data_IF_184573249820
#
_entry.id   IF_184573249820
#
_cell.length_a   1.000
_cell.length_b   1.000
_cell.length_c   1.000
_cell.angle_alpha   90.00
_cell.angle_beta   90.00
_cell.angle_gamma   90.00
#
_symmetry.space_group_name_H-M   'P 1'
#
loop_
_entity.id
_entity.type
_entity.pdbx_description
1 polymer ?
#
# COMPACT_ATOMS: atom_id res chain seq x y z
N UNK A 1 18.34 11.83 -13.63
CA UNK A 1 18.98 13.02 -12.69
C UNK A 1 20.22 12.67 -13.25
N UNK A 2 21.50 13.36 -13.23
CA UNK A 2 22.58 13.48 -13.24
C UNK A 2 22.85 14.25 -12.02
N UNK A 3 24.24 13.51 -10.80
CA UNK A 3 24.21 14.18 -9.67
C UNK A 3 24.84 16.23 -9.50
N UNK A 4 25.43 15.98 -10.61
CA UNK A 4 25.98 17.63 -11.22
C UNK A 4 24.64 18.57 -11.43
N UNK A 5 23.50 18.18 -12.09
CA UNK A 5 22.70 18.91 -12.06
C UNK A 5 22.56 19.37 -13.60
N UNK A 6 23.45 18.72 -14.55
CA UNK A 6 23.28 19.29 -15.99
C UNK A 6 22.52 17.92 -17.01
N UNK A 7 21.56 18.66 -17.48
CA UNK A 7 20.52 17.91 -18.51
C UNK A 7 21.40 18.19 -19.74
N UNK A 8 21.88 16.89 -20.03
CA UNK A 8 22.09 16.42 -21.44
C UNK A 8 20.76 16.51 -22.69
N UNK A 9 20.40 18.21 -23.21
CA UNK A 9 19.72 17.14 -24.15
C UNK A 9 20.10 16.89 -25.21
N UNK A 10 19.77 15.38 -25.55
CA UNK A 10 20.08 15.02 -27.48
C UNK A 10 18.96 15.25 -28.62
N UNK A 11 19.20 15.66 -29.34
CA UNK A 11 18.08 16.12 -30.34
C UNK A 11 18.40 15.00 -31.41
N UNK A 12 17.45 14.26 -31.79
CA UNK A 12 17.95 13.03 -32.57
C UNK A 12 16.75 13.20 -33.95
N UNK A 13 17.18 14.46 -34.63
CA UNK A 13 16.46 15.16 -35.48
C UNK A 13 16.90 14.34 -37.24
N UNK A 14 18.04 13.42 -36.80
CA UNK A 14 18.43 12.80 -38.08
C UNK A 14 17.92 11.38 -38.28
N UNK A 15 16.86 11.16 -37.34
CA UNK A 15 15.98 9.70 -37.64
C UNK A 15 14.51 10.22 -38.47
N UNK A 16 14.39 8.86 -39.27
CA UNK A 16 13.14 9.47 -39.55
C UNK A 16 11.85 8.98 -38.85
N UNK A 17 11.19 9.55 -38.63
CA UNK A 17 9.70 9.34 -37.29
C UNK A 17 9.29 8.37 -38.28
N UNK A 18 8.94 6.76 -37.24
CA UNK A 18 8.50 5.99 -37.02
C UNK A 18 7.06 6.23 -37.79
N UNK A 19 6.41 5.38 -38.92
CA UNK A 19 5.01 6.10 -39.47
C UNK A 19 4.51 4.94 -38.28
N UNK A 20 3.36 5.54 -38.12
CA UNK A 20 1.59 4.28 -37.82
C UNK A 20 1.31 3.33 -37.87
N UNK A 21 1.81 2.97 -39.38
CA UNK A 21 1.33 2.30 -39.70
C UNK A 21 2.79 1.01 -39.69
N UNK A 22 4.31 1.04 -39.30
CA UNK A 22 4.58 0.48 -39.42
C UNK A 22 4.86 -0.15 -37.54
N UNK A 23 4.28 1.07 -37.08
CA UNK A 23 4.30 0.33 -35.65
C UNK A 23 3.08 -0.68 -35.73
N UNK A 24 2.05 -0.02 -35.77
CA UNK A 24 0.75 -1.54 -36.11
C UNK A 24 1.35 -2.60 -36.82
N UNK A 25 1.61 -2.81 -37.65
CA UNK A 25 2.11 -3.80 -38.15
C UNK A 25 3.08 -4.21 -37.60
N UNK A 26 3.73 -3.99 -36.64
CA UNK A 26 4.64 -5.36 -35.33
C UNK A 26 3.68 -5.79 -34.53
N UNK A 27 2.68 -5.13 -34.60
CA UNK A 27 1.65 -6.33 -33.78
C UNK A 27 0.98 -7.14 -34.49
N UNK A 28 0.82 -8.09 -34.28
CA UNK A 28 -0.15 -9.45 -34.92
C UNK A 28 -1.49 -8.85 -34.89
N UNK A 29 -1.89 -8.55 -34.12
CA UNK A 29 -3.52 -8.03 -33.92
C UNK A 29 -3.20 -6.95 -32.98
N UNK A 30 -3.43 -5.30 -33.55
CA UNK A 30 -2.99 -3.92 -32.38
C UNK A 30 -5.11 -4.28 -32.21
N UNK A 31 -5.82 -4.94 -32.00
CA UNK A 31 -7.12 -4.53 -31.84
C UNK A 31 -7.52 -5.54 -30.74
N UNK A 32 -6.43 -6.74 -30.33
CA UNK A 32 -6.27 -7.77 -29.65
C UNK A 32 -5.31 -7.15 -28.68
N UNK A 33 -5.72 -7.00 -27.52
CA UNK A 33 -5.01 -6.82 -26.25
C UNK A 33 -4.63 -7.64 -25.39
N UNK A 34 -5.13 -8.88 -26.20
CA UNK A 34 -4.28 -9.82 -25.36
C UNK A 34 -2.72 -10.97 -26.09
N UNK A 35 -2.54 -9.84 -27.10
CA UNK A 35 -1.37 -10.23 -28.20
C UNK A 35 -0.45 -9.24 -27.98
N UNK A 36 -0.67 -7.96 -26.86
CA UNK A 36 0.53 -7.56 -26.76
C UNK A 36 1.49 -7.67 -25.62
N UNK A 37 2.73 -7.42 -26.24
CA UNK A 37 3.66 -7.47 -25.33
C UNK A 37 3.57 -7.35 -24.09
N UNK A 38 3.62 -7.98 -23.06
CA UNK A 38 3.70 -7.52 -21.34
C UNK A 38 4.68 -7.02 -21.22
N UNK A 39 4.40 -6.18 -19.97
CA UNK A 39 5.76 -5.68 -18.80
C UNK A 39 5.90 -6.51 -18.31
N UNK A 40 7.58 -6.94 -17.97
CA UNK A 40 7.37 -7.64 -17.15
C UNK A 40 7.19 -7.03 -14.93
N UNK A 41 7.26 -5.80 -15.07
CA UNK A 41 6.38 -5.78 -13.93
C UNK A 41 4.88 -5.57 -13.96
N UNK A 42 4.51 -6.13 -15.07
CA UNK A 42 3.00 -6.42 -14.68
C UNK A 42 2.46 -7.36 -14.02
N UNK A 43 3.91 -8.62 -14.70
CA UNK A 43 3.58 -9.82 -13.93
C UNK A 43 4.44 -10.02 -12.37
N UNK A 44 5.24 -9.20 -11.83
CA UNK A 44 5.68 -9.07 -10.53
C UNK A 44 4.22 -8.27 -9.77
N UNK A 45 3.73 -7.40 -10.33
CA UNK A 45 3.04 -6.74 -9.60
C UNK A 45 1.24 -7.54 -9.31
N UNK A 46 0.94 -8.15 -10.54
CA UNK A 46 0.40 -9.80 -10.39
C UNK A 46 0.81 -10.85 -9.32
N UNK A 47 1.77 -11.10 -9.38
CA UNK A 47 2.28 -12.41 -8.66
C UNK A 47 1.99 -11.41 -6.99
N UNK A 48 2.12 -10.43 -7.16
CA UNK A 48 1.99 -9.30 -5.38
C UNK A 48 0.31 -9.19 -4.91
N UNK A 49 -0.21 -8.89 -5.89
CA UNK A 49 -1.75 -8.96 -5.58
C UNK A 49 -2.30 -10.04 -5.67
N UNK A 50 -1.78 -11.14 -6.28
CA UNK A 50 -2.48 -12.49 -6.08
C UNK A 50 -2.58 -12.92 -4.59
N UNK A 51 -1.64 -12.67 -3.38
CA UNK A 51 -2.40 -13.09 -2.35
C UNK A 51 -3.20 -12.20 -1.91
N UNK A 52 -4.28 -12.30 -2.50
CA UNK A 52 -5.20 -11.47 -2.11
C UNK A 52 -5.76 -11.76 -0.77
N UNK A 53 -5.40 -10.57 -0.18
CA UNK A 53 -5.75 -10.14 1.77
C UNK A 53 -7.20 -10.83 1.56
N UNK A 54 -7.36 -11.32 3.14
CA UNK A 54 -8.43 -11.96 3.54
C UNK A 54 -8.93 -10.59 4.16
N UNK A 55 -10.37 -11.05 4.39
CA UNK A 55 -10.97 -9.85 4.56
C UNK A 55 -10.23 -9.14 5.97
N UNK A 56 -10.01 -8.50 6.76
CA UNK A 56 -9.25 -8.38 7.54
C UNK A 56 -10.07 -7.69 8.61
N UNK A 57 -11.59 -7.73 8.63
CA UNK A 57 -12.79 -7.35 9.60
C UNK A 57 -13.32 -9.32 9.81
N UNK A 58 -12.97 -9.92 8.62
CA UNK A 58 -13.18 -11.14 9.01
C UNK A 58 -11.80 -12.03 9.85
N UNK A 59 -10.65 -11.94 10.21
CA UNK A 59 -10.20 -12.47 10.57
C UNK A 59 -10.26 -12.52 12.15
N UNK A 60 -9.85 -13.71 12.51
CA UNK A 60 -10.14 -14.15 14.57
C UNK A 60 -9.04 -13.13 15.26
N UNK A 61 -9.53 -13.21 16.88
CA UNK A 61 -8.50 -12.90 17.67
C UNK A 61 -8.04 -11.58 17.53
N UNK A 62 -7.28 -11.27 17.76
CA UNK A 62 -6.54 -9.84 18.12
C UNK A 62 -6.29 -8.98 16.87
N UNK A 63 -5.97 -9.54 15.78
CA UNK A 63 -5.98 -9.10 14.14
C UNK A 63 -7.49 -8.59 14.00
N UNK A 64 -8.07 -9.19 14.01
CA UNK A 64 -9.60 -8.83 13.69
C UNK A 64 -10.04 -8.05 14.54
N UNK A 65 -9.86 -7.83 15.42
CA UNK A 65 -10.52 -6.87 16.72
C UNK A 65 -10.12 -5.79 16.52
N UNK A 66 -8.28 -5.37 15.97
CA UNK A 66 -7.92 -4.18 16.02
C UNK A 66 -8.61 -3.68 14.66
N UNK A 67 -8.65 -4.04 13.88
CA UNK A 67 -9.34 -4.05 12.19
C UNK A 67 -10.53 -3.48 12.41
N UNK A 68 -10.91 -4.30 13.66
CA UNK A 68 -12.83 -3.65 13.60
C UNK A 68 -12.86 -3.09 14.27
N UNK A 69 -12.17 -2.43 15.24
CA UNK A 69 -11.99 -1.21 16.33
C UNK A 69 -11.72 0.21 15.71
N UNK A 70 -10.87 -0.03 14.67
CA UNK A 70 -9.69 0.89 13.98
C UNK A 70 -9.79 0.88 12.38
N UNK A 71 -10.29 2.05 11.98
CA UNK A 71 -10.18 2.14 10.46
C UNK A 71 -8.79 2.55 9.98
N UNK A 72 -8.07 2.49 8.87
CA UNK A 72 -6.90 2.41 8.47
C UNK A 72 -6.54 4.33 9.36
N UNK A 73 -7.93 5.32 9.47
CA UNK A 73 -7.14 6.41 9.40
C UNK A 73 -7.26 6.96 11.07
N UNK A 74 -8.25 6.35 11.43
CA UNK A 74 -8.24 6.48 13.26
C UNK A 74 -6.96 5.49 13.61
N UNK A 75 -6.70 4.50 12.99
CA UNK A 75 -5.23 3.57 13.94
C UNK A 75 -3.95 4.74 13.43
N UNK A 76 -4.11 4.91 11.96
CA UNK A 76 -2.91 6.28 12.33
C UNK A 76 -2.71 7.38 13.47
N UNK A 77 -3.70 8.20 13.54
CA UNK A 77 -4.13 9.19 14.39
C UNK A 77 -3.68 8.42 15.86
N UNK A 78 -4.12 7.38 16.35
CA UNK A 78 -4.08 6.76 17.66
C UNK A 78 -2.92 6.26 18.13
N UNK A 79 -2.18 5.96 17.30
CA UNK A 79 -0.78 4.91 17.80
C UNK A 79 0.10 5.07 16.19
N UNK A 80 0.61 6.17 15.34
CA UNK A 80 1.42 6.75 14.17
C UNK A 80 0.88 8.22 14.03
N UNK A 81 0.77 8.94 14.91
CA UNK A 81 0.45 10.09 14.64
C UNK A 81 1.34 11.30 13.99
N UNK A 82 2.55 10.99 13.83
CA UNK A 82 3.88 11.46 13.51
C UNK A 82 4.22 10.87 12.14
N UNK A 83 3.86 10.11 12.10
CA UNK A 83 4.25 9.24 10.27
C UNK A 83 3.72 9.74 9.38
N UNK A 84 2.16 10.03 9.17
CA UNK A 84 1.93 10.26 8.07
C UNK A 84 0.83 11.76 8.62
N UNK A 85 0.50 12.39 7.14
CA UNK A 85 -0.09 13.92 7.91
C UNK A 85 -1.18 13.61 6.35
N UNK A 86 -2.72 14.33 6.30
CA UNK A 86 -3.88 14.10 5.54
C UNK A 86 -3.19 15.17 4.28
N UNK A 87 -4.00 14.97 3.33
CA UNK A 87 -4.00 15.39 2.31
C UNK A 87 -5.28 16.22 1.77
N UNK A 88 -5.38 16.97 0.89
CA UNK A 88 -6.59 17.32 0.25
C UNK A 88 -7.81 16.42 -0.04
N UNK A 89 -7.30 15.30 -0.25
CA UNK A 89 -8.07 14.12 -0.81
C UNK A 89 -8.08 13.52 0.15
N UNK A 90 -9.29 12.82 0.76
CA UNK A 90 -9.95 11.99 1.98
C UNK A 90 -9.40 10.81 1.75
N UNK A 91 -8.59 10.20 0.83
CA UNK A 91 -8.32 8.69 0.89
C UNK A 91 -6.67 8.90 0.48
N UNK A 92 -5.89 9.94 0.49
CA UNK A 92 -4.57 10.05 0.60
C UNK A 92 -3.81 10.87 1.72
N UNK A 93 -2.78 10.00 1.93
CA UNK A 93 -2.03 11.13 3.21
C UNK A 93 -0.48 11.27 2.66
N UNK A 94 0.55 11.87 3.54
CA UNK A 94 1.71 11.96 3.05
C UNK A 94 2.65 11.33 4.29
N UNK A 95 3.16 9.96 4.04
CA UNK A 95 4.58 10.37 4.88
C UNK A 95 5.65 11.25 5.05
N UNK A 96 5.40 11.77 6.27
CA UNK A 96 6.07 12.89 6.97
C UNK A 96 7.34 12.99 6.38
N UNK A 97 8.51 11.54 6.92
CA UNK A 97 9.62 11.39 6.16
C UNK A 97 9.88 11.08 4.52
N UNK A 98 8.86 11.24 3.76
CA UNK A 98 9.31 11.06 2.40
C UNK A 98 9.04 12.16 1.82
N UNK A 99 9.57 12.01 0.51
CA UNK A 99 9.65 13.65 -0.57
C UNK A 99 8.65 13.56 -1.22
N UNK A 100 7.41 12.88 -1.35
CA UNK A 100 6.40 12.57 -2.39
C UNK A 100 4.98 13.23 -1.36
N UNK A 101 3.95 14.29 -2.19
CA UNK A 101 3.24 14.11 -1.11
C UNK A 101 1.82 13.36 -1.77
N UNK A 102 0.92 12.55 -1.09
CA UNK A 102 -0.31 12.00 -1.08
C UNK A 102 0.15 10.33 -1.33
N UNK A 103 1.50 9.51 -0.88
CA UNK A 103 1.63 8.67 -1.74
C UNK A 103 1.46 7.33 -0.74
N UNK A 104 0.89 7.69 0.37
CA UNK A 104 -0.07 6.58 1.20
C UNK A 104 -1.91 6.59 0.28
N UNK A 105 -2.29 5.69 -0.12
CA UNK A 105 -3.32 5.79 -0.53
C UNK A 105 -4.33 4.63 0.41
N UNK A 106 -5.52 5.05 0.57
CA UNK A 106 -6.28 4.55 2.01
C UNK A 106 -7.72 3.76 0.74
N UNK A 107 -8.38 2.42 0.98
CA UNK A 107 -9.09 1.92 0.04
C UNK A 107 -10.29 1.04 0.80
N UNK A 108 -11.13 1.98 1.03
CA UNK A 108 -12.53 1.84 2.18
C UNK A 108 -12.19 1.80 3.11
N UNK A 109 -11.30 2.38 3.49
CA UNK A 109 -11.35 2.81 5.15
C UNK A 109 -10.13 1.15 5.83
N UNK A 110 -10.28 0.27 4.83
CA UNK A 110 -9.85 -1.23 5.35
C UNK A 110 -8.37 -1.40 5.12
N UNK A 111 -7.52 -0.71 3.43
CA UNK A 111 -6.91 -0.93 3.55
C UNK A 111 -5.75 -0.03 3.53
N UNK A 112 -4.72 -0.18 3.40
CA UNK A 112 -3.62 1.18 2.77
C UNK A 112 -2.47 0.59 1.92
N UNK A 113 -1.93 1.24 0.98
CA UNK A 113 -1.01 1.08 0.30
C UNK A 113 -0.29 1.90 0.16
N UNK A 114 1.23 2.10 0.59
CA UNK A 114 2.16 3.14 0.17
C UNK A 114 3.13 3.20 -0.77
N UNK A 115 3.01 4.24 -1.94
CA UNK A 115 4.39 4.16 -2.95
C UNK A 115 5.79 5.20 -2.93
N UNK A 116 5.68 5.58 -1.66
CA UNK A 116 6.76 5.89 -1.34
C UNK A 116 7.93 5.10 -0.65
N UNK A 117 8.84 4.97 -1.38
CA UNK A 117 10.16 3.80 -1.43
C UNK A 117 10.54 3.72 -0.22
N UNK A 118 10.89 4.84 1.10
CA UNK A 118 11.30 5.02 2.35
C UNK A 118 10.05 4.75 3.34
N UNK A 119 9.27 4.74 3.15
CA UNK A 119 8.32 3.96 4.01
C UNK A 119 8.26 2.83 4.25
N UNK A 120 8.32 2.87 6.02
CA UNK A 120 8.27 1.12 6.10
C UNK A 120 7.02 0.19 5.43
N UNK A 121 5.93 0.92 5.03
CA UNK A 121 4.71 0.08 4.59
C UNK A 121 4.78 0.17 2.98
N UNK A 122 6.26 0.77 2.43
CA UNK A 122 6.80 0.92 1.00
C UNK A 122 6.06 -0.66 0.28
N UNK A 123 4.83 -0.73 -0.42
CA UNK A 123 4.69 -1.51 -1.58
C UNK A 123 4.12 -2.46 -1.20
N UNK A 124 3.56 -2.70 0.22
CA UNK A 124 2.68 -3.52 0.65
C UNK A 124 1.27 -2.78 0.69
N UNK A 125 0.39 -3.29 0.28
CA UNK A 125 -1.32 -3.32 1.32
C UNK A 125 -0.95 -4.17 2.84
N UNK A 126 -1.52 -3.27 3.37
CA UNK A 126 -1.97 -3.19 4.69
C UNK A 126 -2.77 -3.07 5.46
N UNK A 127 -3.72 -3.93 6.38
CA UNK A 127 -4.82 -3.17 7.03
C UNK A 127 -4.50 -2.82 8.28
N UNK A 128 -4.95 -2.10 8.88
CA UNK A 128 -4.90 -1.60 10.18
C UNK A 128 -3.74 -1.89 11.49
N UNK A 129 -4.03 -3.32 11.37
CA UNK A 129 -3.17 -3.55 12.35
C UNK A 129 -1.41 -3.91 11.70
N UNK A 130 -1.40 -4.26 10.49
CA UNK A 130 -0.30 -4.51 9.80
C UNK A 130 0.39 -2.73 9.49
N UNK A 131 -0.34 -1.82 9.42
CA UNK A 131 0.23 -0.28 8.94
C UNK A 131 0.84 -0.09 10.39
N UNK A 132 0.08 -0.29 11.36
CA UNK A 132 0.62 -0.11 12.96
C UNK A 132 1.97 -1.13 13.22
N UNK A 133 2.06 -2.11 12.92
CA UNK A 133 3.29 -2.99 13.05
C UNK A 133 4.12 -3.01 12.66
N UNK A 134 4.11 -2.54 11.24
CA UNK A 134 5.43 -2.20 10.78
C UNK A 134 6.49 -0.61 10.91
N UNK A 135 5.35 -0.09 11.37
CA UNK A 135 5.90 1.48 11.76
C UNK A 135 6.73 1.47 13.69
N UNK A 136 5.67 0.39 13.58
CA UNK A 136 6.53 0.73 15.71
C UNK A 136 7.04 -0.79 15.71
N UNK A 137 7.55 -1.75 14.88
CA UNK A 137 7.78 -3.10 15.29
C UNK A 137 8.96 -2.95 14.33
N UNK A 138 9.06 -2.67 13.07
CA UNK A 138 9.83 -2.34 11.58
C UNK A 138 9.20 -4.30 11.42
N UNK A 139 9.42 -4.92 10.07
CA UNK A 139 9.32 -6.06 9.80
C UNK A 139 10.44 -7.01 10.92
N UNK A 140 10.26 -7.16 11.79
CA UNK A 140 11.58 -7.96 12.41
C UNK A 140 10.34 -9.55 12.95
N UNK A 141 10.63 -10.74 13.38
CA UNK A 141 10.35 -11.59 13.19
C UNK A 141 9.40 -11.84 14.50
N UNK A 142 9.68 -10.63 15.84
CA UNK A 142 8.62 -10.66 16.85
C UNK A 142 7.61 -9.95 16.56
N UNK A 143 7.74 -8.77 15.23
CA UNK A 143 6.60 -7.71 15.52
C UNK A 143 5.72 -8.31 15.29
N UNK A 144 5.26 -9.32 14.60
CA UNK A 144 3.54 -9.93 14.79
C UNK A 144 3.05 -9.67 16.79
N UNK A 145 4.07 -10.57 17.34
CA UNK A 145 3.95 -10.66 18.43
C UNK A 145 3.73 -9.25 19.48
N UNK A 146 4.52 -9.06 18.95
CA UNK A 146 4.26 -7.48 19.98
C UNK A 146 3.46 -6.50 19.57
N UNK A 147 2.81 -6.49 18.28
CA UNK A 147 1.55 -6.08 17.34
C UNK A 147 0.93 -6.73 18.52
N UNK A 148 0.07 -7.90 18.89
CA UNK A 148 -0.63 -8.52 19.60
C UNK A 148 -0.74 -7.99 20.74
N UNK A 149 0.32 -7.69 21.70
CA UNK A 149 0.50 -7.75 22.71
C UNK A 149 0.44 -6.07 22.76
N UNK A 150 0.45 -5.40 22.29
CA UNK A 150 -0.51 -3.49 22.25
C UNK A 150 -1.90 -4.07 21.88
N UNK A 151 -2.36 -4.84 20.82
CA UNK A 151 -3.21 -5.22 21.02
C UNK A 151 -4.19 -5.28 21.93
N UNK A 152 -3.74 -5.96 22.90
CA UNK A 152 -4.48 -6.60 24.02
C UNK A 152 -4.71 -5.90 24.94
N UNK A 153 -3.72 -4.67 25.06
CA UNK A 153 -3.59 -4.09 25.78
C UNK A 153 -4.29 -2.51 25.83
N UNK A 154 -4.90 -2.53 24.32
CA UNK A 154 -5.60 -1.45 23.84
C UNK A 154 -6.87 -1.25 24.60
N UNK A 155 -7.90 -0.96 25.43
CA UNK A 155 -8.89 -0.79 25.90
C UNK A 155 -9.90 -0.75 25.28
N UNK A 156 -9.93 -0.54 23.78
CA UNK A 156 -10.91 -0.37 22.95
C UNK A 156 -11.25 -1.58 22.01
N UNK A 157 -9.72 -1.95 21.61
CA UNK A 157 -9.82 -3.56 21.12
C UNK A 157 -9.76 -4.59 21.66
N UNK A 158 -9.51 -4.45 23.03
CA UNK A 158 -9.99 -5.38 24.27
C UNK A 158 -11.63 -5.57 24.27
N UNK A 159 -12.04 -4.36 24.70
CA UNK A 159 -13.68 -3.85 24.42
C UNK A 159 -14.48 -4.52 23.26
N UNK A 160 -14.03 -4.38 22.08
CA UNK A 160 -14.71 -5.08 20.89
C UNK A 160 -14.29 -6.63 20.82
N UNK A 161 -13.33 -7.59 21.31
CA UNK A 161 -12.86 -8.73 21.40
C UNK A 161 -13.89 -9.05 22.46
N UNK A 162 -13.77 -8.83 23.59
CA UNK A 162 -15.34 -8.82 24.77
C UNK A 162 -16.71 -9.10 24.04
N UNK A 163 -16.86 -8.15 23.84
CA UNK A 163 -18.53 -8.56 23.20
C UNK A 163 -18.71 -9.05 21.71
N UNK A 164 -17.44 -9.42 20.95
CA UNK A 164 -17.83 -10.33 19.82
C UNK A 164 -17.84 -11.86 20.86
N UNK A 165 -16.63 -12.05 21.87
CA UNK A 165 -17.22 -13.15 22.85
C UNK A 165 -18.60 -13.72 23.05
N UNK A 166 -19.12 -12.45 23.63
CA UNK A 166 -20.28 -12.69 24.27
C UNK A 166 -21.31 -12.84 23.55
N UNK A 167 -21.32 -12.62 22.27
CA UNK A 167 -22.17 -12.73 21.16
C UNK A 167 -22.04 -14.21 20.46
N UNK A 168 -21.41 -14.69 20.90
CA UNK A 168 -20.77 -16.18 20.46
C UNK A 168 -21.37 -17.53 21.60
N UNK A 169 -21.64 -16.46 22.30
CA UNK A 169 -21.58 -17.78 23.66
C UNK A 169 -23.34 -17.64 23.72
#
# INVERSE_FOLDING_TARGET
>A
TSKDGEYVFKCWNDRPVLSADSVLNSYRDWKDISTWPRSSRESEIKSTIKKKQEDPLEKPGWIGAFCRTYTIQEAIEAFIPDEYTPTASDNRWTYTKGSTAGGLVIYDDMFAYSNHSTDPASQQLCNAFDLVRVHLFRDTLDSQEKMIDLASHDPKTKATLAQEKASEA
#
